data_IF_943635656904
#
_entry.id   IF_943635656904
#
_cell.length_a   1.000
_cell.length_b   1.000
_cell.length_c   1.000
_cell.angle_alpha   90.00
_cell.angle_beta   90.00
_cell.angle_gamma   90.00
#
_symmetry.space_group_name_H-M   'P 1'
#
loop_
_entity.id
_entity.type
_entity.pdbx_description
1 polymer ?
#
# COMPACT_ATOMS: atom_id res chain seq x y z
N UNK A 1 2.78 55.01 55.02
CA UNK A 1 1.64 54.86 53.80
C UNK A 1 1.98 53.49 53.65
N UNK A 2 1.07 52.33 53.60
CA UNK A 2 0.92 51.52 53.05
C UNK A 2 0.77 51.21 51.51
N UNK A 3 1.95 51.26 50.57
CA UNK A 3 1.77 51.09 49.22
C UNK A 3 1.39 49.75 48.69
N UNK A 4 -0.08 49.94 48.49
CA UNK A 4 -1.05 48.98 47.88
C UNK A 4 -0.78 48.99 46.32
N UNK A 5 -1.39 47.57 45.91
CA UNK A 5 -1.57 47.09 44.32
C UNK A 5 -2.31 46.55 44.07
N UNK A 6 -3.04 47.09 42.93
CA UNK A 6 -4.10 46.01 42.19
C UNK A 6 -3.28 44.81 41.18
N UNK A 7 -4.58 44.07 40.89
CA UNK A 7 -4.32 42.57 40.08
C UNK A 7 -2.68 43.10 39.22
N UNK A 8 -3.28 43.82 38.41
CA UNK A 8 -2.66 44.51 37.04
C UNK A 8 -1.06 45.29 37.91
N UNK A 9 -1.10 46.09 39.12
CA UNK A 9 0.50 45.97 39.44
C UNK A 9 1.08 44.62 39.66
N UNK A 10 0.42 44.04 40.07
CA UNK A 10 0.91 42.94 40.79
C UNK A 10 1.65 42.03 39.54
N UNK A 11 0.93 41.86 38.45
CA UNK A 11 1.29 41.39 37.08
C UNK A 11 2.79 42.18 36.23
N UNK A 12 2.22 43.62 36.50
CA UNK A 12 3.31 44.04 35.89
C UNK A 12 4.77 43.82 36.93
N UNK A 13 4.81 44.14 37.85
CA UNK A 13 5.46 43.89 38.64
C UNK A 13 6.61 42.50 38.84
N UNK A 14 5.69 41.18 38.64
CA UNK A 14 6.07 39.99 39.17
C UNK A 14 6.15 39.31 37.74
N UNK A 15 5.81 39.63 36.81
CA UNK A 15 6.11 38.67 35.45
C UNK A 15 4.64 37.76 35.16
N UNK A 16 3.76 37.48 36.60
CA UNK A 16 3.03 36.66 36.65
C UNK A 16 1.75 37.30 35.56
N UNK A 17 1.23 36.26 35.19
CA UNK A 17 0.38 36.61 33.90
C UNK A 17 -1.28 36.85 34.89
N UNK A 18 -2.12 37.75 34.45
CA UNK A 18 -3.40 38.32 35.59
C UNK A 18 -4.48 37.07 36.47
N UNK A 19 -4.65 36.00 34.71
CA UNK A 19 -5.43 35.12 35.63
C UNK A 19 -4.96 33.78 36.12
N UNK A 20 -3.51 33.85 36.45
CA UNK A 20 -2.62 33.12 37.20
C UNK A 20 -2.69 33.52 38.90
N UNK A 21 -2.33 35.09 38.79
CA UNK A 21 -2.14 36.21 39.98
C UNK A 21 -3.98 35.41 40.70
N UNK A 22 -4.72 35.71 40.23
CA UNK A 22 -6.16 35.23 40.49
C UNK A 22 -6.29 33.90 41.00
N UNK A 23 -5.80 32.83 40.17
CA UNK A 23 -5.93 31.56 40.75
C UNK A 23 -5.20 31.59 42.24
N UNK A 24 -3.68 31.78 42.39
CA UNK A 24 -3.02 31.69 43.34
C UNK A 24 -3.48 32.70 44.51
N UNK A 25 -4.39 33.85 44.53
CA UNK A 25 -4.76 34.63 45.72
C UNK A 25 -6.51 33.65 45.53
N UNK A 26 -7.05 33.09 45.29
CA UNK A 26 -7.89 32.05 45.33
C UNK A 26 -7.53 30.99 46.39
N UNK A 27 -6.28 30.02 45.69
CA UNK A 27 -5.87 29.34 46.24
C UNK A 27 -5.69 29.28 47.87
N UNK A 28 -4.61 30.81 47.95
CA UNK A 28 -4.29 31.38 49.49
C UNK A 28 -5.58 31.31 50.16
N UNK A 29 -6.81 32.34 49.52
CA UNK A 29 -7.37 32.12 50.66
C UNK A 29 -8.76 30.93 50.70
N UNK A 30 -8.16 29.70 50.51
CA UNK A 30 -8.83 28.69 50.87
C UNK A 30 -7.79 27.70 51.61
N UNK A 31 -6.57 28.47 51.52
CA UNK A 31 -5.24 27.95 52.73
C UNK A 31 -5.28 28.89 54.13
N UNK A 32 -6.39 29.72 54.21
CA UNK A 32 -6.96 30.90 55.58
C UNK A 32 -5.51 31.79 55.21
N UNK A 33 -4.99 32.09 53.82
CA UNK A 33 -4.53 33.36 53.97
C UNK A 33 -5.48 35.08 53.17
N UNK A 34 -5.56 35.73 53.85
CA UNK A 34 -6.52 36.80 53.92
C UNK A 34 -6.57 37.89 53.31
N UNK A 35 -6.88 37.45 52.10
CA UNK A 35 -6.31 39.32 50.63
C UNK A 35 -7.42 40.20 50.85
N UNK A 36 -7.07 41.27 50.76
CA UNK A 36 -8.10 42.39 51.34
C UNK A 36 -8.72 42.80 49.99
N UNK A 37 -9.62 42.51 49.96
CA UNK A 37 -10.68 43.06 48.59
C UNK A 37 -11.66 44.50 48.77
N UNK A 38 -11.55 44.92 48.25
CA UNK A 38 -12.64 46.27 48.03
C UNK A 38 -13.53 45.77 46.93
N UNK A 39 -14.95 46.25 46.67
CA UNK A 39 -16.39 46.03 46.31
C UNK A 39 -16.21 45.48 44.70
N UNK A 40 -15.18 45.40 44.31
CA UNK A 40 -14.32 44.69 42.71
C UNK A 40 -13.45 44.85 42.18
N UNK A 41 -12.23 44.57 43.14
CA UNK A 41 -10.63 44.13 43.41
C UNK A 41 -10.06 43.67 44.58
N UNK A 42 -9.18 42.82 44.21
CA UNK A 42 -8.10 42.18 45.16
C UNK A 42 -7.41 43.53 45.31
N UNK A 43 -7.00 43.93 46.55
CA UNK A 43 -5.89 44.60 46.83
C UNK A 43 -4.94 43.76 47.29
N UNK A 44 -3.68 44.08 47.06
CA UNK A 44 -2.17 43.21 47.16
C UNK A 44 -1.01 44.10 48.36
N UNK A 45 -0.86 44.03 49.26
CA UNK A 45 0.13 44.37 49.76
C UNK A 45 1.67 44.39 49.09
N UNK A 46 2.75 44.46 49.83
CA UNK A 46 4.07 44.32 49.37
C UNK A 46 4.42 42.61 49.62
N UNK A 47 3.75 42.49 50.87
CA UNK A 47 4.18 41.04 51.42
C UNK A 47 3.56 39.96 50.59
N UNK A 48 2.16 40.64 50.19
CA UNK A 48 1.42 39.26 49.04
C UNK A 48 2.18 39.39 47.96
N UNK A 49 2.41 40.26 47.51
CA UNK A 49 3.07 39.73 46.09
C UNK A 49 4.66 39.12 46.48
N UNK A 50 5.61 39.16 47.31
CA UNK A 50 6.67 38.17 47.52
C UNK A 50 6.21 36.80 47.83
N UNK A 51 4.98 36.65 48.36
CA UNK A 51 4.48 35.34 48.49
C UNK A 51 3.72 34.96 46.73
N UNK A 52 3.17 35.61 46.29
CA UNK A 52 2.71 35.53 45.12
C UNK A 52 4.05 34.84 43.91
N UNK A 53 4.81 35.93 44.35
CA UNK A 53 6.34 35.74 43.35
C UNK A 53 7.06 33.92 43.85
N UNK A 54 7.06 33.70 45.26
CA UNK A 54 7.89 32.44 45.70
C UNK A 54 7.00 31.11 45.47
N UNK A 55 5.49 31.64 45.42
CA UNK A 55 4.52 30.43 44.92
C UNK A 55 5.05 30.11 43.37
N UNK A 56 4.90 30.93 42.41
CA UNK A 56 5.18 31.11 40.92
C UNK A 56 6.56 30.66 40.80
N UNK A 57 7.24 30.90 41.25
CA UNK A 57 8.91 30.19 41.27
C UNK A 57 8.89 29.14 41.44
N UNK A 58 8.58 28.33 42.67
CA UNK A 58 8.49 26.95 43.07
C UNK A 58 7.83 26.29 41.68
N UNK A 59 6.38 26.47 41.95
CA UNK A 59 5.37 25.78 40.69
C UNK A 59 6.37 25.90 39.35
N UNK A 60 6.97 26.70 39.18
CA UNK A 60 7.36 26.76 37.90
C UNK A 60 8.93 25.52 37.76
N UNK A 61 10.06 25.80 38.38
CA UNK A 61 10.53 25.38 38.92
C UNK A 61 10.45 23.53 38.83
N UNK A 62 9.89 23.25 40.14
CA UNK A 62 9.65 21.80 40.54
C UNK A 62 8.35 21.52 40.03
N UNK A 63 7.63 21.62 38.81
CA UNK A 63 6.44 20.85 38.74
C UNK A 63 5.99 20.11 39.62
N UNK A 64 5.45 21.43 40.63
CA UNK A 64 5.17 20.75 41.98
C UNK A 64 3.81 20.89 42.00
N UNK A 65 2.46 19.97 42.18
CA UNK A 65 1.15 20.31 42.68
C UNK A 65 1.26 21.96 43.20
N UNK A 66 0.54 22.82 42.98
CA UNK A 66 -0.14 24.13 43.52
C UNK A 66 -1.06 24.26 44.52
N UNK A 67 -1.69 22.98 44.71
CA UNK A 67 -2.26 22.66 46.10
C UNK A 67 -1.28 22.73 47.34
N UNK A 68 -0.46 21.87 46.91
CA UNK A 68 0.48 20.99 47.86
C UNK A 68 1.57 22.36 48.74
N UNK A 69 2.37 23.10 47.54
CA UNK A 69 2.98 24.29 47.93
C UNK A 69 3.05 25.29 48.72
N UNK A 70 1.83 25.32 48.85
CA UNK A 70 0.66 26.75 49.67
C UNK A 70 0.77 26.04 50.93
N UNK A 71 0.80 25.50 51.40
CA UNK A 71 0.45 25.32 52.68
C UNK A 71 2.02 24.89 53.94
N UNK A 72 2.89 24.51 52.47
CA UNK A 72 4.34 24.56 53.01
C UNK A 72 5.19 26.05 53.28
N UNK A 73 4.82 26.80 52.04
CA UNK A 73 5.37 28.42 52.15
C UNK A 73 4.24 29.14 53.47
N UNK A 74 3.14 28.48 53.77
CA UNK A 74 2.69 29.37 54.84
C UNK A 74 2.92 29.19 56.08
N UNK A 75 3.60 27.75 56.60
CA UNK A 75 4.17 27.15 57.10
C UNK A 75 5.60 27.88 57.43
N UNK A 76 6.04 27.95 56.66
CA UNK A 76 7.70 28.37 56.59
C UNK A 76 7.37 30.08 57.37
N UNK A 77 6.59 30.68 56.58
CA UNK A 77 6.24 32.47 57.21
C UNK A 77 5.79 32.70 58.85
N UNK A 78 5.52 31.76 59.68
CA UNK A 78 4.63 31.79 61.06
C UNK A 78 6.44 31.83 61.62
N UNK A 79 7.46 31.17 61.02
CA UNK A 79 8.26 31.34 62.15
C UNK A 79 9.40 33.09 61.79
N UNK A 80 9.07 33.82 63.21
CA UNK A 80 10.05 34.99 62.86
C UNK A 80 11.09 34.90 62.96
N UNK A 81 12.20 35.52 62.41
CA UNK A 81 13.20 35.68 62.20
C UNK A 81 14.05 36.70 63.58
N UNK A 82 14.32 36.15 64.97
CA UNK A 82 14.87 36.92 65.50
C UNK A 82 15.34 36.14 66.93
N UNK A 83 16.38 36.11 67.44
CA UNK A 83 17.73 35.97 67.52
C UNK A 83 18.09 36.05 69.03
N UNK A 84 19.68 36.06 68.91
CA UNK A 84 20.53 35.65 70.02
C UNK A 84 21.02 34.53 70.92
N UNK A 85 21.98 33.93 70.55
CA UNK A 85 22.88 32.78 71.35
C UNK A 85 22.33 33.43 73.34
N UNK A 86 21.38 32.42 73.83
CA UNK A 86 21.76 32.45 75.27
C UNK A 86 22.43 31.04 75.23
N UNK A 87 23.65 30.83 75.43
CA UNK A 87 24.39 29.94 75.80
C UNK A 87 23.99 29.30 77.49
N UNK A 88 23.37 28.11 77.58
CA UNK A 88 23.03 27.06 78.74
C UNK A 88 21.92 26.46 79.21
N UNK A 89 22.38 25.07 78.31
CA UNK A 89 21.80 24.10 79.28
C UNK A 89 22.05 22.79 78.39
N UNK A 90 23.53 22.26 79.47
CA UNK A 90 23.86 20.74 79.20
C UNK A 90 22.28 19.79 79.70
N UNK A 91 21.21 19.56 79.21
CA UNK A 91 20.66 17.95 79.53
C UNK A 91 19.56 18.09 78.12
N UNK A 92 20.20 17.55 76.86
CA UNK A 92 19.59 17.23 75.90
C UNK A 92 20.02 16.36 74.77
N UNK A 93 21.58 15.89 75.20
CA UNK A 93 22.00 15.71 74.04
C UNK A 93 22.21 14.07 73.57
N UNK A 94 21.50 13.61 74.44
CA UNK A 94 21.40 12.09 73.92
C UNK A 94 19.96 11.94 72.99
N UNK A 95 18.80 12.44 72.80
CA UNK A 95 17.64 12.29 71.71
C UNK A 95 18.38 12.96 70.52
N UNK A 96 19.10 13.94 70.45
CA UNK A 96 19.37 15.08 69.52
C UNK A 96 20.43 14.06 68.62
N UNK A 97 21.31 13.81 69.76
CA UNK A 97 22.53 12.68 68.88
C UNK A 97 22.18 11.55 68.06
N UNK A 98 20.61 10.50 69.28
CA UNK A 98 19.93 9.79 67.96
C UNK A 98 19.25 10.59 66.43
N UNK A 99 18.99 11.03 66.84
CA UNK A 99 18.31 11.94 65.76
C UNK A 99 18.87 12.26 64.89
N UNK A 100 20.22 12.73 64.66
CA UNK A 100 21.16 12.81 63.86
C UNK A 100 21.96 11.69 63.47
N UNK A 101 22.31 10.90 64.38
CA UNK A 101 21.99 9.27 64.07
C UNK A 101 20.88 8.49 62.83
N UNK A 102 20.30 8.55 63.43
CA UNK A 102 19.13 8.56 62.59
C UNK A 102 19.15 9.28 60.76
N UNK A 103 19.22 10.29 60.90
CA UNK A 103 19.71 11.60 59.69
C UNK A 103 20.73 10.58 58.79
N UNK A 104 22.08 10.68 59.73
CA UNK A 104 23.42 10.21 58.71
C UNK A 104 22.86 8.43 58.43
N UNK A 105 22.38 7.72 58.76
CA UNK A 105 21.58 6.72 58.34
C UNK A 105 20.93 6.68 57.37
N UNK A 106 19.64 7.52 57.09
CA UNK A 106 19.15 8.19 55.74
C UNK A 106 19.88 8.70 54.78
N UNK A 107 20.39 9.38 54.89
CA UNK A 107 21.74 10.05 53.72
C UNK A 107 22.52 8.68 53.55
N UNK A 108 23.19 7.57 54.17
CA UNK A 108 23.69 6.81 53.69
C UNK A 108 23.09 5.67 53.24
N UNK A 109 21.98 5.54 53.12
CA UNK A 109 20.48 5.04 52.79
C UNK A 109 20.47 5.60 50.94
N UNK A 110 20.44 6.84 51.36
CA UNK A 110 19.99 7.61 50.05
C UNK A 110 20.96 7.60 49.06
N UNK A 111 22.20 7.70 50.08
CA UNK A 111 23.67 7.79 48.79
C UNK A 111 23.82 6.49 47.95
N UNK A 112 23.77 5.36 48.80
CA UNK A 112 23.59 3.67 47.95
C UNK A 112 21.92 3.81 47.35
N UNK A 113 21.32 4.14 47.26
CA UNK A 113 19.82 3.99 46.83
C UNK A 113 20.28 4.74 45.20
N UNK A 114 20.84 6.45 45.61
CA UNK A 114 21.19 6.87 44.22
C UNK A 114 22.29 5.91 43.95
N UNK A 115 22.86 5.73 44.61
CA UNK A 115 24.52 4.61 43.62
C UNK A 115 23.79 3.85 42.88
N UNK A 116 22.68 3.12 43.16
CA UNK A 116 22.00 1.59 42.84
C UNK A 116 21.18 2.08 41.44
N UNK A 117 20.69 3.46 41.62
CA UNK A 117 20.42 4.15 40.66
C UNK A 117 20.74 4.42 39.20
N UNK A 118 22.10 5.09 39.64
CA UNK A 118 22.97 5.01 38.37
C UNK A 118 23.41 3.91 37.79
N UNK A 119 23.79 2.92 38.63
CA UNK A 119 23.89 1.22 37.88
C UNK A 119 22.96 0.16 37.29
N UNK A 120 21.79 1.10 37.68
CA UNK A 120 20.53 0.27 37.09
C UNK A 120 20.55 1.23 35.31
N UNK A 121 20.91 2.29 35.49
CA UNK A 121 20.69 3.49 34.35
C UNK A 121 21.79 3.16 33.66
N UNK A 122 22.73 3.10 33.81
CA UNK A 122 24.21 2.43 33.36
C UNK A 122 23.96 1.40 32.51
N UNK A 123 23.20 0.27 33.48
CA UNK A 123 22.68 -0.95 32.39
C UNK A 123 22.17 -0.95 31.63
N UNK A 124 20.74 0.05 31.53
CA UNK A 124 19.66 0.30 30.95
C UNK A 124 20.41 0.90 29.62
N UNK A 125 21.08 2.09 29.60
CA UNK A 125 21.74 2.86 28.62
C UNK A 125 22.93 1.94 27.49
N UNK A 126 23.19 1.03 28.46
CA UNK A 126 24.65 -0.05 27.48
C UNK A 126 23.18 -1.02 27.08
N UNK A 127 22.04 -1.57 27.36
CA UNK A 127 20.93 -2.58 26.69
C UNK A 127 20.65 -1.59 25.37
N UNK A 128 19.89 -0.07 25.61
CA UNK A 128 19.29 0.27 24.77
C UNK A 128 20.40 0.58 23.16
N UNK A 129 21.25 0.77 24.08
CA UNK A 129 23.27 0.91 23.10
C UNK A 129 22.76 -0.56 22.55
N UNK A 130 22.75 -1.39 22.60
CA UNK A 130 23.11 -2.70 22.10
C UNK A 130 21.79 -3.19 20.88
N UNK A 131 20.95 -2.57 21.82
CA UNK A 131 19.54 -2.89 21.06
C UNK A 131 19.30 -2.39 19.37
N UNK A 132 20.13 -0.51 19.81
CA UNK A 132 19.98 0.26 18.13
C UNK A 132 20.94 -0.33 17.33
N UNK A 133 22.22 -0.74 17.95
CA UNK A 133 23.00 -1.52 17.07
C UNK A 133 22.70 -2.78 16.04
N UNK A 134 21.79 -3.87 17.04
CA UNK A 134 20.81 -5.11 16.38
C UNK A 134 20.36 -4.35 15.76
N UNK A 135 19.27 -3.19 15.90
CA UNK A 135 18.76 -2.94 14.69
C UNK A 135 18.68 -2.38 13.50
N UNK A 136 19.68 -1.72 13.50
CA UNK A 136 20.72 -1.08 12.65
C UNK A 136 21.44 -2.32 11.80
N UNK A 137 21.83 -3.47 12.28
CA UNK A 137 22.18 -4.83 11.39
C UNK A 137 21.06 -5.35 10.56
N UNK A 138 19.53 -5.39 11.38
CA UNK A 138 18.52 -6.01 11.21
C UNK A 138 18.44 -5.17 9.90
N UNK A 139 18.28 -3.53 9.87
CA UNK A 139 18.27 -2.73 8.83
C UNK A 139 18.69 -3.16 7.53
N UNK A 140 19.98 -2.72 7.56
CA UNK A 140 20.69 -3.31 6.71
C UNK A 140 20.87 -5.12 5.65
N UNK A 141 20.80 -5.99 6.72
CA UNK A 141 20.18 -7.46 5.97
C UNK A 141 18.52 -7.04 5.36
N UNK A 142 17.97 -6.11 5.62
CA UNK A 142 16.52 -6.31 5.42
C UNK A 142 16.56 -5.46 3.82
N UNK A 143 17.28 -4.27 3.93
CA UNK A 143 17.87 -3.48 2.03
C UNK A 143 18.63 -4.51 1.58
N UNK A 144 19.44 -5.26 2.17
CA UNK A 144 20.46 -6.16 0.87
C UNK A 144 19.41 -7.21 0.54
N UNK A 145 18.81 -7.72 1.11
CA UNK A 145 17.69 -8.89 0.98
C UNK A 145 16.61 -8.36 -0.09
N UNK A 146 15.82 -7.21 0.36
CA UNK A 146 15.08 -6.59 -0.88
C UNK A 146 15.77 -6.68 -1.70
N UNK A 147 17.03 -5.76 -2.38
CA UNK A 147 17.61 -5.55 -3.12
C UNK A 147 17.77 -6.74 -4.26
N UNK A 148 18.30 -7.88 -3.45
CA UNK A 148 18.30 -8.99 -4.07
C UNK A 148 17.24 -9.55 -5.40
N UNK A 149 15.98 -9.43 -4.06
CA UNK A 149 14.80 -9.60 -4.18
C UNK A 149 14.15 -9.32 -5.40
N UNK A 150 14.77 -7.84 -5.41
CA UNK A 150 14.32 -7.06 -6.86
C UNK A 150 15.20 -7.44 -7.88
N UNK A 151 16.04 -7.28 -7.95
CA UNK A 151 17.30 -7.94 -9.06
C UNK A 151 16.79 -9.35 -9.13
N UNK A 152 16.31 -10.10 -8.37
CA UNK A 152 15.73 -11.87 -8.82
C UNK A 152 14.33 -11.43 -9.87
N UNK A 153 13.36 -10.50 -9.25
CA UNK A 153 12.34 -9.91 -10.17
C UNK A 153 12.33 -9.49 -11.28
N UNK A 154 13.29 -8.59 -11.96
CA UNK A 154 13.62 -8.09 -13.13
C UNK A 154 14.21 -8.98 -13.87
N UNK A 155 15.32 -10.01 -13.57
CA UNK A 155 15.71 -11.17 -14.29
C UNK A 155 14.68 -12.10 -14.44
N UNK A 156 13.25 -12.57 -13.79
CA UNK A 156 12.48 -13.05 -14.27
C UNK A 156 11.31 -12.51 -15.16
N UNK A 157 11.57 -11.32 -15.34
CA UNK A 157 10.87 -10.26 -16.26
C UNK A 157 11.29 -10.12 -17.58
N UNK A 158 12.52 -9.69 -17.37
CA UNK A 158 13.15 -10.31 -18.86
C UNK A 158 13.34 -11.65 -19.34
N UNK A 159 13.83 -12.80 -18.90
CA UNK A 159 13.80 -13.46 -19.19
C UNK A 159 12.20 -14.36 -19.74
N UNK A 160 10.97 -13.89 -19.21
CA UNK A 160 9.65 -14.13 -19.42
C UNK A 160 9.43 -13.09 -20.88
N UNK A 161 9.65 -11.53 -20.94
CA UNK A 161 9.54 -11.27 -22.30
C UNK A 161 10.33 -11.89 -23.49
N UNK A 162 11.67 -12.21 -23.41
CA UNK A 162 12.41 -12.76 -24.09
C UNK A 162 11.88 -14.20 -24.51
N UNK A 163 11.16 -15.15 -23.69
CA UNK A 163 10.63 -16.59 -24.06
C UNK A 163 9.37 -16.04 -24.85
N UNK A 164 8.31 -15.10 -24.72
CA UNK A 164 6.97 -14.54 -25.62
C UNK A 164 7.65 -14.62 -26.87
N UNK A 165 8.83 -13.35 -26.76
CA UNK A 165 9.08 -12.64 -27.83
C UNK A 165 9.49 -14.41 -28.65
N UNK A 166 10.47 -14.90 -28.39
CA UNK A 166 10.61 -16.02 -29.34
C UNK A 166 9.82 -17.60 -29.34
N UNK A 167 8.47 -16.99 -29.13
CA UNK A 167 7.14 -18.40 -28.97
C UNK A 167 6.85 -17.85 -30.00
N UNK A 168 6.54 -16.17 -30.19
CA UNK A 168 5.82 -15.30 -31.20
C UNK A 168 6.61 -15.67 -32.11
N UNK A 169 7.82 -15.38 -32.43
CA UNK A 169 8.76 -15.81 -33.61
C UNK A 169 8.49 -17.07 -34.25
N UNK A 170 8.19 -18.19 -33.41
CA UNK A 170 8.58 -19.58 -33.96
C UNK A 170 6.82 -19.32 -34.52
N UNK A 171 5.61 -18.84 -34.20
CA UNK A 171 4.74 -18.68 -34.39
C UNK A 171 4.50 -17.94 -35.43
N UNK A 172 5.22 -16.94 -35.72
CA UNK A 172 4.99 -16.40 -37.38
C UNK A 172 5.48 -17.40 -38.22
N UNK A 173 6.71 -17.96 -37.87
CA UNK A 173 7.64 -19.05 -38.92
C UNK A 173 6.38 -19.98 -39.23
N UNK A 174 6.00 -21.03 -38.33
CA UNK A 174 4.73 -21.76 -38.63
C UNK A 174 4.11 -21.45 -39.54
N UNK A 175 3.45 -20.25 -39.13
CA UNK A 175 1.92 -19.87 -39.72
C UNK A 175 2.58 -19.40 -41.11
N UNK A 176 3.75 -19.00 -41.20
CA UNK A 176 4.27 -18.51 -42.88
C UNK A 176 4.59 -19.95 -43.85
N UNK A 177 4.58 -20.70 -42.72
CA UNK A 177 5.16 -22.18 -43.30
C UNK A 177 3.49 -22.70 -43.57
N UNK A 178 2.90 -22.54 -42.93
CA UNK A 178 1.15 -23.64 -43.12
C UNK A 178 0.66 -22.39 -44.37
N UNK A 179 0.71 -21.15 -44.23
CA UNK A 179 0.19 -20.05 -45.86
C UNK A 179 1.10 -21.32 -46.38
N UNK A 180 2.21 -20.90 -47.25
CA UNK A 180 2.96 -21.66 -47.88
C UNK A 180 2.35 -22.81 -48.72
N UNK A 181 2.55 -23.64 -47.39
CA UNK A 181 1.86 -25.13 -48.02
C UNK A 181 0.29 -25.73 -47.82
N UNK A 182 -0.51 -24.49 -47.84
CA UNK A 182 -1.87 -24.45 -48.08
C UNK A 182 -2.24 -23.61 -49.48
N UNK A 183 -1.26 -22.40 -49.62
CA UNK A 183 -1.41 -22.68 -51.31
C UNK A 183 -0.78 -23.36 -52.04
N UNK A 184 0.32 -23.90 -52.00
CA UNK A 184 0.69 -25.05 -52.71
C UNK A 184 -0.01 -25.87 -52.76
N UNK A 185 -1.50 -26.24 -51.87
CA UNK A 185 -1.68 -27.66 -51.73
C UNK A 185 -3.34 -27.27 -53.06
N UNK A 186 -3.98 -25.75 -52.91
CA UNK A 186 -5.12 -25.36 -53.35
C UNK A 186 -4.51 -25.07 -54.97
N UNK A 187 -3.56 -24.60 -55.17
CA UNK A 187 -3.26 -24.97 -56.86
C UNK A 187 -2.82 -25.98 -57.08
N UNK A 188 -2.52 -27.04 -56.18
CA UNK A 188 -2.77 -28.95 -56.83
C UNK A 188 -4.08 -29.08 -56.93
N UNK A 189 -4.94 -28.87 -56.11
CA UNK A 189 -6.67 -28.81 -56.19
C UNK A 189 -7.06 -28.34 -57.59
N UNK A 190 -6.68 -26.78 -57.50
CA UNK A 190 -7.23 -26.07 -58.62
C UNK A 190 -6.73 -26.83 -60.07
N UNK A 191 -5.87 -27.59 -60.35
CA UNK A 191 -5.23 -27.97 -61.77
C UNK A 191 -5.91 -29.62 -61.63
N UNK A 192 -5.64 -30.40 -60.66
CA UNK A 192 -6.74 -31.26 -60.33
C UNK A 192 -7.97 -31.36 -60.98
N UNK A 193 -8.99 -30.27 -60.11
CA UNK A 193 -10.19 -29.78 -60.33
C UNK A 193 -10.43 -29.43 -62.11
N UNK A 194 -9.52 -28.40 -62.37
CA UNK A 194 -9.10 -27.95 -63.96
C UNK A 194 -9.46 -29.20 -65.31
N UNK A 195 -8.25 -29.95 -64.42
CA UNK A 195 -8.44 -31.41 -65.30
C UNK A 195 -9.34 -31.81 -65.22
N UNK A 196 -10.34 -32.43 -64.14
CA UNK A 196 -11.36 -33.19 -64.24
C UNK A 196 -12.22 -32.86 -65.24
N UNK A 197 -12.32 -31.20 -65.20
CA UNK A 197 -13.71 -30.30 -65.69
C UNK A 197 -13.41 -30.67 -67.37
N UNK A 198 -11.83 -30.57 -67.65
CA UNK A 198 -11.67 -30.98 -69.13
C UNK A 198 -11.90 -32.23 -69.40
N UNK A 199 -12.06 -33.19 -68.89
CA UNK A 199 -12.21 -34.72 -69.00
C UNK A 199 -13.36 -35.14 -69.43
N UNK A 200 -14.23 -34.05 -68.88
CA UNK A 200 -15.84 -34.58 -68.15
C UNK A 200 -16.25 -33.79 -69.82
N UNK A 201 -15.74 -32.47 -70.17
CA UNK A 201 -16.23 -32.02 -71.33
C UNK A 201 -16.00 -32.41 -72.74
N UNK A 202 -14.45 -33.12 -72.86
CA UNK A 202 -13.96 -33.85 -74.15
C UNK A 202 -14.94 -35.09 -73.54
N UNK A 203 -15.47 -36.20 -72.71
CA UNK A 203 -16.04 -37.04 -72.67
C UNK A 203 -17.67 -37.03 -73.63
N UNK A 204 -18.31 -35.75 -72.68
CA UNK A 204 -18.94 -35.52 -73.00
C UNK A 204 -19.41 -34.76 -74.19
N UNK A 205 -18.44 -34.20 -75.21
CA UNK A 205 -18.54 -34.11 -76.35
C UNK A 205 -18.65 -35.26 -77.07
N UNK A 206 -17.59 -36.17 -76.93
CA UNK A 206 -17.51 -37.42 -77.83
C UNK A 206 -19.04 -38.65 -77.49
N UNK A 207 -19.15 -38.75 -76.56
CA UNK A 207 -21.04 -39.44 -76.15
C UNK A 207 -22.15 -38.08 -77.00
N UNK A 208 -21.60 -37.00 -77.70
CA UNK A 208 -22.74 -36.64 -78.14
C UNK A 208 -22.87 -37.03 -79.49
N UNK A 209 -21.11 -36.80 -79.97
CA UNK A 209 -20.92 -37.37 -81.15
C UNK A 209 -21.32 -38.64 -81.96
N UNK A 210 -20.79 -39.55 -80.52
CA UNK A 210 -21.28 -41.25 -80.57
C UNK A 210 -23.54 -41.57 -80.72
N UNK A 211 -23.89 -40.67 -80.16
CA UNK A 211 -24.99 -40.43 -80.32
C UNK A 211 -26.07 -39.96 -81.37
N UNK A 212 -24.86 -38.78 -81.80
CA UNK A 212 -25.57 -38.35 -83.40
C UNK A 212 -24.81 -39.32 -84.06
N UNK A 213 -24.15 -39.98 -84.55
CA UNK A 213 -23.53 -41.10 -85.48
C UNK A 213 -24.60 -41.93 -85.52
N UNK A 214 -25.24 -42.48 -83.98
CA UNK A 214 -26.16 -44.00 -84.20
C UNK A 214 -27.50 -42.85 -84.47
N UNK A 215 -28.08 -41.13 -84.05
CA UNK A 215 -29.19 -41.02 -84.86
C UNK A 215 -28.96 -40.82 -86.57
N UNK A 216 -28.02 -40.54 -87.20
CA UNK A 216 -27.76 -40.38 -88.47
C UNK A 216 -28.26 -41.97 -89.63
N UNK A 217 -27.54 -43.01 -88.39
CA UNK A 217 -26.68 -43.96 -89.07
C UNK A 217 -28.40 -45.30 -88.91
N UNK A 218 -29.22 -44.97 -87.43
CA UNK A 218 -30.72 -45.25 -87.38
C UNK A 218 -32.04 -44.36 -88.85
N UNK A 219 -31.84 -43.11 -89.26
CA UNK A 219 -32.31 -42.38 -90.09
C UNK A 219 -31.80 -42.84 -91.97
N UNK A 220 -30.95 -43.10 -91.60
CA UNK A 220 -30.02 -44.43 -93.02
C UNK A 220 -30.70 -45.30 -92.77
N UNK A 221 -30.72 -46.49 -92.26
CA UNK A 221 -31.14 -47.19 -92.13
C UNK A 221 -32.64 -47.57 -92.24
N UNK A 222 -33.40 -46.46 -91.86
CA UNK A 222 -34.70 -46.31 -92.14
C UNK A 222 -35.16 -46.07 -93.30
N UNK A 223 -34.91 -44.92 -94.15
CA UNK A 223 -34.54 -44.81 -95.17
C UNK A 223 -34.32 -45.73 -96.34
N UNK A 224 -33.04 -46.72 -96.23
CA UNK A 224 -32.76 -47.95 -96.72
C UNK A 224 -33.77 -48.99 -96.50
N UNK A 225 -34.30 -49.12 -95.52
CA UNK A 225 -35.35 -49.89 -95.51
C UNK A 225 -36.60 -49.46 -96.12
N UNK A 226 -37.18 -48.03 -96.12
CA UNK A 226 -38.20 -47.62 -97.01
C UNK A 226 -37.69 -47.90 -98.41
N UNK A 227 -36.33 -47.98 -99.19
CA UNK A 227 -35.96 -48.09 -100.30
C UNK A 227 -36.22 -49.25 -100.88
N UNK A 228 -35.54 -50.23 -100.03
CA UNK A 228 -35.72 -51.30 -100.32
C UNK A 228 -36.84 -52.30 -100.09
N UNK A 229 -38.09 -51.65 -99.73
CA UNK A 229 -39.47 -52.12 -99.34
C UNK A 229 -40.09 -51.93 -100.70
N UNK A 230 -40.04 -50.35 -100.98
CA UNK A 230 -40.18 -49.81 -102.57
C UNK A 230 -39.41 -50.45 -103.82
N UNK A 231 -38.50 -51.08 -103.60
CA UNK A 231 -37.76 -51.79 -104.55
C UNK A 231 -38.34 -53.25 -104.45
N UNK A 232 -38.77 -53.46 -103.43
CA UNK A 232 -39.33 -54.89 -103.69
C UNK A 232 -40.78 -55.46 -104.34
N UNK A 233 -41.40 -54.09 -103.87
CA UNK A 233 -42.91 -54.03 -103.64
C UNK A 233 -42.91 -53.26 -105.10
N UNK A 234 -41.72 -52.79 -106.30
CA UNK A 234 -41.48 -52.43 -107.88
C UNK A 234 -41.28 -53.69 -108.57
N UNK A 235 -39.94 -54.48 -108.12
CA UNK A 235 -39.66 -55.77 -108.63
C UNK A 235 -40.86 -56.74 -108.16
N UNK A 236 -41.98 -57.01 -106.89
CA UNK A 236 -43.00 -57.80 -107.69
C UNK A 236 -44.21 -57.53 -108.61
N UNK A 237 -43.97 -56.10 -108.64
CA UNK A 237 -45.40 -55.76 -109.64
C UNK A 237 -44.65 -55.91 -110.95
N UNK A 238 -43.41 -55.94 -110.91
CA UNK A 238 -42.84 -55.74 -112.74
C UNK A 238 -42.77 -57.51 -112.97
N UNK A 239 -42.84 -58.65 -111.68
CA UNK A 239 -42.52 -59.78 -111.89
C UNK A 239 -44.28 -60.24 -112.22
N UNK A 240 -44.88 -59.92 -111.67
CA UNK A 240 -46.83 -60.16 -112.54
C UNK A 240 -46.78 -59.28 -113.74
N UNK A 241 -45.80 -58.63 -114.44
CA UNK A 241 -45.97 -58.21 -115.52
C UNK A 241 -45.28 -59.40 -116.73
N UNK A 242 -44.55 -60.09 -116.46
CA UNK A 242 -43.56 -60.98 -117.17
C UNK A 242 -44.57 -62.24 -117.38
N UNK A 243 -45.27 -62.23 -116.49
CA UNK A 243 -46.21 -64.21 -116.22
C UNK A 243 -47.32 -63.76 -117.61
N UNK A 244 -46.99 -62.69 -118.32
CA UNK A 244 -48.24 -62.66 -119.29
C UNK A 244 -48.03 -62.20 -120.49
N UNK A 245 -46.94 -63.13 -120.84
CA UNK A 245 -45.72 -62.14 -122.35
C UNK A 245 -45.11 -63.65 -122.84
N UNK A 246 -45.47 -64.84 -122.54
CA UNK A 246 -44.84 -66.34 -122.67
C UNK A 246 -45.68 -67.06 -123.02
N UNK A 247 -46.94 -67.22 -123.81
CA UNK A 247 -47.25 -68.13 -124.53
C UNK A 247 -46.64 -68.20 -126.14
#
# INVERSE_FOLDING_TARGET
METIYKTKDVTNKTGIPKHIVRKYSQLLEQHGYMITKTADARIYKMDDMKLLKSIHERAATLQEDIAETIPIILKEKDNPPAPMIKKNQEVQSKDESRNFEEFMLKLEMLAQLNEAIIHQNSTLITQNRLKDEKLDELIQQVYVKDGKQEEMLQDLVDHAAQTDALQKEKMDLLMNHMYKREAKQEEKMNKLVNQVYHKDNNRDAQLMQVIREIQDTKRLIAASKEQNLFQSFKNLFARGKQEKTNE
#
